data_IF_606576555345
#
_entry.id   IF_606576555345
#
_cell.length_a   1.000
_cell.length_b   1.000
_cell.length_c   1.000
_cell.angle_alpha   90.00
_cell.angle_beta   90.00
_cell.angle_gamma   90.00
#
_symmetry.space_group_name_H-M   'P 1'
#
loop_
_entity.id
_entity.type
_entity.pdbx_description
1 polymer ?
#
# COMPACT_ATOMS: atom_id res chain seq x y z
N UNK A 1 8.65 -1.41 -7.05
CA UNK A 1 9.19 -0.44 -6.41
C UNK A 1 9.26 -0.40 -5.03
N UNK A 2 10.09 -0.03 -3.93
CA UNK A 2 10.53 -0.25 -2.85
C UNK A 2 9.95 1.11 -1.73
N UNK A 3 8.67 0.73 -1.21
CA UNK A 3 8.40 2.07 0.62
C UNK A 3 9.42 1.81 1.25
N UNK A 4 9.79 2.87 1.59
CA UNK A 4 10.61 3.28 3.13
C UNK A 4 9.54 3.03 3.95
N UNK A 5 10.48 1.67 4.82
CA UNK A 5 9.39 1.49 6.10
C UNK A 5 10.40 1.50 7.74
N UNK A 6 11.17 2.02 7.93
CA UNK A 6 11.99 2.26 8.97
C UNK A 6 11.18 1.16 10.19
N UNK A 7 9.84 1.64 10.69
CA UNK A 7 9.68 0.98 11.88
C UNK A 7 8.93 -0.71 11.34
N UNK A 8 8.23 -0.63 10.35
CA UNK A 8 7.78 -1.35 9.96
C UNK A 8 8.51 -2.37 9.27
N UNK A 9 9.60 -2.30 8.90
CA UNK A 9 10.91 -3.35 8.96
C UNK A 9 11.66 -3.75 10.57
N UNK A 10 11.38 -2.66 11.11
CA UNK A 10 12.41 -2.61 12.42
C UNK A 10 13.72 -2.18 12.16
N UNK A 11 14.30 -1.70 10.91
CA UNK A 11 15.64 -1.11 10.33
C UNK A 11 15.76 -0.16 9.68
N UNK A 12 16.69 1.05 10.18
CA UNK A 12 16.60 2.43 9.69
C UNK A 12 16.31 2.50 8.47
N UNK A 13 17.02 1.61 7.87
CA UNK A 13 17.18 1.54 6.17
C UNK A 13 16.07 1.14 5.24
N UNK A 14 15.49 0.11 6.30
CA UNK A 14 14.32 -0.99 5.69
C UNK A 14 13.21 -0.62 4.79
N UNK A 15 12.50 -1.65 3.67
CA UNK A 15 11.71 -1.14 2.93
C UNK A 15 10.78 -2.14 2.39
N UNK A 16 9.80 -1.95 2.11
CA UNK A 16 8.76 -3.16 1.66
C UNK A 16 8.71 -2.78 0.11
N UNK A 17 8.70 -4.35 -0.31
CA UNK A 17 8.28 -4.71 -1.71
C UNK A 17 6.85 -4.13 -2.09
N UNK A 18 6.68 -3.22 -3.18
CA UNK A 18 5.13 -3.09 -3.07
C UNK A 18 5.35 -2.72 -4.99
N UNK A 19 4.47 -3.45 -5.38
CA UNK A 19 3.97 -2.98 -7.10
C UNK A 19 2.31 -2.37 -7.11
N UNK A 20 3.09 -1.33 -8.21
CA UNK A 20 1.50 -0.20 -8.55
C UNK A 20 0.59 -0.47 -10.17
N UNK A 21 -0.24 -1.09 -10.33
CA UNK A 21 -1.42 -0.94 -11.35
C UNK A 21 -2.39 -0.25 -11.43
N UNK A 22 -2.27 0.09 -12.75
CA UNK A 22 -2.95 1.86 -13.04
C UNK A 22 -3.53 1.33 -14.09
N UNK A 23 -4.69 2.37 -14.15
CA UNK A 23 -4.78 2.61 -15.75
C UNK A 23 -4.22 3.13 -16.84
N UNK A 24 -4.42 2.72 -18.18
CA UNK A 24 -3.11 3.64 -19.03
C UNK A 24 -3.13 5.27 -19.31
N UNK A 25 -2.71 5.73 -19.88
CA UNK A 25 -2.71 7.12 -19.96
C UNK A 25 -3.99 7.67 -20.79
N UNK A 26 -4.92 8.34 -20.04
CA UNK A 26 -5.94 8.96 -20.88
C UNK A 26 -7.41 7.46 -20.45
N UNK A 27 -7.23 6.69 -19.93
CA UNK A 27 -8.04 5.74 -18.84
C UNK A 27 -8.75 6.04 -17.81
N UNK A 28 -8.12 6.95 -17.23
CA UNK A 28 -8.64 7.45 -15.92
C UNK A 28 -10.37 7.65 -16.70
N UNK A 29 -11.35 6.70 -15.38
CA UNK A 29 -12.60 6.76 -15.66
C UNK A 29 -13.03 8.17 -15.37
N UNK A 30 -12.20 8.81 -14.36
CA UNK A 30 -13.28 10.04 -13.96
C UNK A 30 -12.38 10.90 -14.44
N UNK A 31 -12.57 12.52 -14.69
CA UNK A 31 -11.65 13.65 -15.67
C UNK A 31 -10.74 14.45 -14.09
N UNK A 32 -11.68 13.68 -12.63
CA UNK A 32 -10.79 14.79 -11.28
C UNK A 32 -9.42 13.55 -11.30
N UNK A 33 -9.33 12.35 -11.91
CA UNK A 33 -8.53 11.75 -11.46
C UNK A 33 -8.88 9.77 -11.00
N UNK A 34 -7.49 9.53 -10.26
CA UNK A 34 -8.09 7.84 -10.19
C UNK A 34 -7.60 7.66 -8.75
N UNK A 35 -8.69 7.35 -8.00
CA UNK A 35 -8.86 6.95 -6.54
C UNK A 35 -7.44 5.43 -6.50
N UNK A 36 -6.74 5.49 -5.17
CA UNK A 36 -6.18 4.38 -4.92
C UNK A 36 -6.69 3.45 -4.35
N UNK A 37 -6.56 1.88 -4.56
CA UNK A 37 -6.95 0.97 -3.37
C UNK A 37 -5.79 -0.11 -3.20
N UNK A 38 -5.41 -0.28 -2.12
CA UNK A 38 -4.73 -1.36 -1.59
C UNK A 38 -5.02 -2.58 -0.80
N UNK A 39 -5.01 -3.28 -1.78
CA UNK A 39 -4.90 -4.99 -1.20
C UNK A 39 -4.71 -5.65 0.12
N UNK A 40 -5.14 -5.67 0.95
CA UNK A 40 -4.04 -6.71 1.89
C UNK A 40 -4.78 -7.97 2.62
N UNK A 41 -4.36 -9.13 2.12
CA UNK A 41 -4.61 -10.22 2.12
C UNK A 41 -4.74 -10.55 3.40
N UNK A 42 -5.89 -12.14 4.08
CA UNK A 42 -5.96 -13.14 4.65
C UNK A 42 -5.29 -13.83 4.94
N UNK A 43 -5.53 -15.31 5.49
CA UNK A 43 -4.35 -15.91 6.32
C UNK A 43 -3.34 -15.32 6.91
N UNK A 44 -2.29 -16.26 7.09
CA UNK A 44 -1.13 -16.21 7.29
C UNK A 44 -0.15 -15.69 6.03
N UNK A 45 -0.59 -14.85 5.28
CA UNK A 45 0.10 -14.53 3.97
C UNK A 45 0.95 -13.06 3.93
N UNK A 46 2.09 -13.24 3.35
CA UNK A 46 2.96 -12.42 3.59
C UNK A 46 3.20 -11.02 2.83
N UNK A 47 1.45 -10.79 2.27
CA UNK A 47 1.35 -10.32 0.95
C UNK A 47 1.55 -10.62 -0.79
N UNK A 48 1.29 -10.40 -1.50
CA UNK A 48 2.06 -10.44 -2.91
C UNK A 48 2.09 -9.22 -3.38
N UNK A 49 2.66 -9.39 -5.05
CA UNK A 49 3.15 -8.89 -5.89
C UNK A 49 2.46 -9.17 -7.20
N UNK A 50 1.70 -10.40 -7.22
CA UNK A 50 0.26 -10.10 -8.32
C UNK A 50 -0.52 -8.91 -8.42
N UNK A 51 -1.08 -8.93 -9.54
CA UNK A 51 -2.26 -7.71 -9.62
C UNK A 51 -3.56 -7.92 -8.44
N UNK A 52 -3.55 -7.48 -7.99
CA UNK A 52 -5.07 -7.48 -6.93
C UNK A 52 -6.49 -7.25 -7.95
N UNK A 53 -6.96 -7.61 -8.10
CA UNK A 53 -8.73 -7.68 -8.40
C UNK A 53 -8.69 -6.82 -9.68
N UNK A 54 -8.11 -7.89 -10.78
CA UNK A 54 -7.77 -7.37 -12.49
C UNK A 54 -9.44 -6.50 -12.65
N UNK A 55 -10.50 -7.48 -12.07
CA UNK A 55 -11.83 -6.14 -12.34
C UNK A 55 -11.43 -5.02 -12.23
N UNK A 56 -10.92 -4.79 -11.52
CA UNK A 56 -11.12 -3.09 -11.16
C UNK A 56 -10.20 -2.25 -11.80
N UNK A 57 -9.81 -2.74 -13.12
CA UNK A 57 -9.30 -1.52 -14.02
C UNK A 57 -8.90 -0.12 -13.76
N UNK A 58 -10.14 0.33 -13.83
CA UNK A 58 -10.28 1.91 -13.84
C UNK A 58 -9.76 2.31 -12.16
N UNK A 59 -9.01 1.65 -11.14
CA UNK A 59 -8.38 2.41 -10.04
C UNK A 59 -6.72 1.80 -9.83
N UNK A 60 -6.49 2.73 -9.30
CA UNK A 60 -5.04 2.61 -9.14
C UNK A 60 -4.76 1.73 -8.25
N UNK A 61 -3.85 -0.08 -8.20
CA UNK A 61 -4.16 -0.73 -7.00
C UNK A 61 -2.73 -1.02 -6.83
N UNK A 62 -2.70 -0.98 -5.53
CA UNK A 62 -1.44 -1.14 -5.03
C UNK A 62 -1.43 -2.96 -4.03
N UNK A 63 -0.05 -3.34 -4.65
CA UNK A 63 -0.09 -4.56 -3.71
C UNK A 63 0.96 -4.41 -3.45
N UNK A 64 1.65 -5.22 -2.20
CA UNK A 64 2.66 -5.22 -1.35
C UNK A 64 2.91 -6.36 -0.54
N UNK A 65 4.29 -6.49 -0.13
CA UNK A 65 5.14 -7.28 0.68
C UNK A 65 4.94 -6.85 2.57
N UNK A 66 4.22 -7.41 3.13
CA UNK A 66 4.65 -7.10 4.73
C UNK A 66 6.36 -7.20 4.67
N UNK A 67 6.71 -7.29 6.38
CA UNK A 67 7.97 -7.32 6.82
C UNK A 67 8.27 -8.24 6.74
N UNK A 68 9.46 -8.95 5.91
CA UNK A 68 9.91 -10.34 5.92
C UNK A 68 9.26 -11.57 4.52
N UNK A 69 8.26 -10.84 4.10
CA UNK A 69 7.84 -11.37 3.23
C UNK A 69 8.75 -11.10 1.59
N UNK A 70 7.94 -11.99 0.95
CA UNK A 70 8.54 -12.63 -0.58
C UNK A 70 8.16 -13.15 -1.57
N UNK A 71 8.28 -12.92 -2.46
CA UNK A 71 7.83 -13.37 -3.92
C UNK A 71 8.71 -13.42 -5.12
N UNK A 72 9.12 -14.84 -5.18
CA UNK A 72 10.59 -15.05 -5.69
C UNK A 72 11.66 -14.66 -5.55
N UNK A 73 12.77 -13.56 -6.03
CA UNK A 73 13.63 -12.94 -5.74
C UNK A 73 13.35 -11.64 -5.11
N UNK A 74 12.26 -11.09 -5.22
CA UNK A 74 11.83 -9.97 -4.54
C UNK A 74 11.12 -10.45 -2.84
N UNK A 75 12.33 -9.33 -2.04
CA UNK A 75 11.74 -9.30 -0.66
C UNK A 75 11.42 -7.98 -0.36
N UNK A 76 10.67 -7.87 0.92
CA UNK A 76 10.53 -6.69 1.61
C UNK A 76 11.56 -6.77 3.19
N UNK A 77 12.32 -6.04 3.64
CA UNK A 77 13.17 -6.17 5.06
C UNK A 77 12.63 -6.38 6.23
N UNK A 78 13.13 -6.94 6.93
CA UNK A 78 12.61 -7.23 8.34
C UNK A 78 11.77 -8.27 8.72
N UNK A 79 11.08 -8.43 9.34
CA UNK A 79 10.26 -9.91 9.96
C UNK A 79 8.99 -9.88 9.97
N UNK A 80 7.92 -10.50 9.65
CA UNK A 80 6.69 -10.89 9.33
C UNK A 80 6.77 -11.08 11.19
N UNK A 81 5.36 -10.22 11.72
CA UNK A 81 5.09 -10.17 13.33
C UNK A 81 3.84 -10.93 13.10
N UNK A 82 2.98 -11.13 12.14
CA UNK A 82 1.56 -11.94 12.24
C UNK A 82 0.37 -10.85 12.55
N UNK A 83 0.48 -9.79 11.44
CA UNK A 83 -0.37 -8.61 11.55
C UNK A 83 0.33 -7.78 12.64
N UNK A 84 1.66 -8.45 13.60
CA UNK A 84 1.40 -7.00 14.92
C UNK A 84 1.83 -5.64 14.35
N UNK A 85 2.39 -5.02 15.31
CA UNK A 85 2.81 -3.16 15.49
C UNK A 85 3.58 -3.63 14.17
N UNK A 86 4.81 -4.10 13.52
CA UNK A 86 5.16 -3.91 12.76
C UNK A 86 4.22 -4.02 11.38
N UNK A 87 3.90 -4.97 10.94
CA UNK A 87 2.90 -5.19 10.24
C UNK A 87 2.14 -3.83 9.69
N UNK A 88 1.26 -3.42 11.14
CA UNK A 88 0.54 -2.25 10.96
C UNK A 88 1.74 -0.53 10.77
N UNK A 89 2.51 -0.80 11.25
CA UNK A 89 3.25 0.53 10.86
C UNK A 89 3.67 0.40 9.41
N UNK A 90 4.28 -0.79 8.98
CA UNK A 90 3.78 -1.11 7.44
C UNK A 90 3.34 -0.87 6.58
N UNK A 91 1.67 -1.05 7.02
CA UNK A 91 0.49 -0.51 6.17
C UNK A 91 0.60 0.66 6.35
N UNK A 92 0.89 1.52 7.34
CA UNK A 92 0.95 2.75 7.47
C UNK A 92 2.03 3.57 6.50
N UNK A 93 2.73 3.10 6.42
CA UNK A 93 3.86 3.66 4.96
C UNK A 93 3.17 3.23 3.87
N UNK A 94 2.61 2.40 3.55
CA UNK A 94 2.01 1.62 2.20
C UNK A 94 0.76 2.90 1.90
N UNK A 95 0.35 3.26 2.90
CA UNK A 95 -1.12 4.46 2.85
C UNK A 95 -0.69 5.88 2.94
N UNK A 96 0.53 5.98 3.26
CA UNK A 96 1.74 7.51 2.95
C UNK A 96 2.11 7.82 1.57
N UNK A 97 2.84 6.21 1.33
CA UNK A 97 2.97 6.54 -0.17
C UNK A 97 1.97 6.54 -1.17
N UNK A 98 0.65 6.24 -1.11
CA UNK A 98 -0.42 6.24 -1.54
C UNK A 98 -1.25 7.77 -1.45
N UNK A 99 -1.02 8.24 -0.07
CA UNK A 99 -1.71 9.89 -0.49
C UNK A 99 -0.72 10.62 -0.49
N UNK A 100 0.93 10.17 -1.17
CA UNK A 100 1.67 11.34 -1.66
C UNK A 100 2.44 12.46 -0.56
N UNK A 101 2.45 11.39 0.61
CA UNK A 101 3.19 11.48 1.85
C UNK A 101 4.35 11.65 1.91
N UNK A 102 4.54 10.02 1.44
CA UNK A 102 5.68 9.27 1.79
C UNK A 102 6.88 9.05 -0.16
N UNK A 103 7.69 9.24 -0.60
CA UNK A 103 8.02 9.29 -1.74
C UNK A 103 8.77 7.22 -1.63
N UNK A 104 8.80 6.75 -2.83
CA UNK A 104 9.76 5.62 -2.46
C UNK A 104 10.96 5.66 -2.30
N UNK A 105 11.62 4.75 -2.44
CA UNK A 105 13.30 4.39 -1.99
C UNK A 105 14.00 5.39 -3.43
N UNK A 106 13.40 5.30 -4.44
CA UNK A 106 14.25 6.16 -5.40
C UNK A 106 13.72 7.74 -5.33
N UNK A 107 13.35 8.29 -4.24
CA UNK A 107 12.36 9.15 -4.23
C UNK A 107 11.15 9.54 -5.21
N UNK A 108 10.62 8.81 -5.86
CA UNK A 108 9.81 8.95 -6.88
C UNK A 108 8.26 8.76 -6.02
N UNK A 109 7.72 10.11 -5.87
CA UNK A 109 6.07 10.09 -5.73
C UNK A 109 5.40 9.16 -6.53
N UNK A 110 3.95 8.98 -6.01
CA UNK A 110 2.94 8.07 -7.13
C UNK A 110 2.88 8.75 -8.46
N UNK A 111 2.71 9.80 -8.73
CA UNK A 111 1.94 10.65 -9.46
C UNK A 111 3.47 10.55 -10.78
N UNK A 112 5.01 10.30 -10.02
CA UNK A 112 5.70 10.03 -11.56
C UNK A 112 5.98 8.36 -11.59
N UNK A 113 5.28 7.68 -11.06
CA UNK A 113 5.18 6.05 -11.47
C UNK A 113 4.00 5.88 -11.94
N UNK A 114 2.80 6.15 -11.63
CA UNK A 114 1.45 6.14 -12.55
C UNK A 114 1.12 7.09 -13.80
N UNK A 115 1.12 6.98 -14.85
CA UNK A 115 0.73 7.94 -16.10
C UNK A 115 -0.60 8.60 -16.06
N UNK A 116 -1.53 8.56 -14.73
CA UNK A 116 -2.76 9.18 -14.49
C UNK A 116 -3.04 10.12 -13.37
N UNK A 117 -3.74 11.18 -13.48
CA UNK A 117 -3.80 12.11 -12.07
C UNK A 117 -4.29 10.98 -10.70
N UNK A 118 -3.32 11.01 -9.65
CA UNK A 118 -3.81 9.82 -8.23
C UNK A 118 -4.44 11.13 -7.81
N UNK A 119 -5.75 10.58 -7.11
CA UNK A 119 -6.42 10.73 -5.95
C UNK A 119 -5.92 10.90 -4.92
N UNK A 120 -5.10 11.26 -4.31
CA UNK A 120 -4.57 11.51 -3.01
C UNK A 120 -5.38 10.77 -1.67
N UNK A 121 -6.14 11.71 -1.46
CA UNK A 121 -7.12 12.27 -0.80
C UNK A 121 -8.53 10.93 -0.61
N UNK A 122 -8.47 9.76 -1.51
CA UNK A 122 -9.52 8.80 -2.08
C UNK A 122 -8.22 7.59 -1.94
N UNK A 123 -8.30 7.27 -0.52
CA UNK A 123 -7.00 6.23 -0.60
C UNK A 123 -8.36 5.05 0.02
N UNK A 124 -8.19 3.58 -0.38
CA UNK A 124 -9.11 2.36 -0.14
C UNK A 124 -8.46 1.55 0.76
N UNK A 125 -8.75 0.81 1.43
CA UNK A 125 -8.31 -0.40 2.06
C UNK A 125 -9.11 -1.33 1.88
N UNK A 126 -8.79 -2.56 0.99
CA UNK A 126 -9.70 -3.49 0.70
C UNK A 126 -8.50 -5.20 1.53
N UNK A 127 -9.37 -5.05 2.91
CA UNK A 127 -9.13 -6.44 3.72
C UNK A 127 -9.48 -7.75 3.44
N UNK A 128 -9.17 -8.56 3.50
CA UNK A 128 -9.78 -9.90 3.62
C UNK A 128 -9.45 -10.91 4.49
N UNK A 129 -10.45 -11.72 5.42
CA UNK A 129 -10.39 -12.51 7.05
C UNK A 129 -9.65 -11.30 7.57
N UNK A 130 -8.71 -11.72 8.59
CA UNK A 130 -7.30 -10.96 9.11
C UNK A 130 -6.59 -10.19 8.51
N UNK A 131 -6.92 -9.60 7.10
CA UNK A 131 -6.21 -8.78 6.49
C UNK A 131 -6.87 -7.07 6.76
N UNK A 132 -8.36 -7.72 7.11
CA UNK A 132 -9.73 -6.95 7.68
C UNK A 132 -9.14 -6.20 8.48
N UNK A 133 -8.76 -7.13 10.00
CA UNK A 133 -8.26 -6.60 11.17
C UNK A 133 -7.74 -6.16 11.14
N UNK A 134 -6.38 -6.23 10.29
CA UNK A 134 -5.78 -5.01 10.42
C UNK A 134 -5.38 -3.66 9.57
N UNK A 135 -6.38 -3.69 8.37
CA UNK A 135 -6.85 -2.18 8.18
C UNK A 135 -7.51 -2.16 9.04
N UNK A 136 -8.71 -2.28 10.04
CA UNK A 136 -9.23 -1.54 11.37
C UNK A 136 -7.89 -0.93 12.16
N UNK A 137 -7.40 -2.06 12.52
CA UNK A 137 -5.97 -1.58 13.39
C UNK A 137 -4.93 -0.62 12.85
N UNK A 138 -5.07 -0.20 11.64
CA UNK A 138 -3.71 1.06 11.53
C UNK A 138 -5.06 2.02 11.48
N UNK A 139 -5.77 2.44 11.09
CA UNK A 139 -6.85 2.98 11.37
C UNK A 139 -6.92 3.73 12.74
N UNK A 140 -7.14 2.38 14.08
CA UNK A 140 -7.09 2.99 15.20
C UNK A 140 -6.04 3.49 15.64
N UNK A 141 -4.45 2.75 15.11
CA UNK A 141 -3.22 3.18 15.80
C UNK A 141 -2.65 4.90 15.07
N UNK A 142 -2.85 4.57 13.70
CA UNK A 142 -2.58 6.05 12.97
C UNK A 142 -3.64 6.84 12.84
N UNK A 143 -5.00 7.28 12.94
CA UNK A 143 -5.83 7.52 12.64
C UNK A 143 -5.76 9.01 12.13
N UNK A 144 -5.20 9.75 13.92
CA UNK A 144 -4.95 10.94 13.37
C UNK A 144 -4.26 11.11 12.29
N UNK A 145 -3.26 11.01 11.67
CA UNK A 145 -2.18 10.72 10.38
C UNK A 145 -3.03 10.52 9.36
N UNK A 146 -3.98 9.64 9.50
CA UNK A 146 -4.54 9.08 8.32
C UNK A 146 -5.80 9.74 7.88
N UNK A 147 -6.66 10.25 8.50
CA UNK A 147 -7.98 10.53 8.43
C UNK A 147 -8.49 11.84 7.18
N UNK A 148 -7.42 12.41 6.91
CA UNK A 148 -7.07 13.05 5.31
C UNK A 148 -7.33 11.98 4.19
N UNK A 149 -7.11 10.84 4.42
CA UNK A 149 -6.56 10.52 2.94
C UNK A 149 -7.31 9.34 3.16
N UNK A 150 -7.96 8.46 4.03
CA UNK A 150 -8.43 7.34 4.01
C UNK A 150 -10.30 7.27 3.69
N UNK A 151 -10.60 6.79 2.82
CA UNK A 151 -11.98 7.16 2.64
C UNK A 151 -12.66 5.59 2.30
N UNK A 152 -12.45 4.54 2.47
CA UNK A 152 -12.86 3.05 2.34
C UNK A 152 -11.95 2.42 3.39
N UNK A 153 -12.92 1.75 4.22
CA UNK A 153 -11.84 0.90 5.02
C UNK A 153 -12.80 -0.52 5.40
#
# INVERSE_FOLDING_TARGET
MRVPSPEGTGRPDGRLAARVFSPAAGEARYPEGVPVLIWVPGADSRGTLTEPLPQAADVIRIAFLFPGGCEGPVCSDGTYDHRGQRSIAALRDVILYAAGRLPDAAGRTLDEVVPVPTLHDDVGLLGSSNGGNIVVAVAAFYGTELAGYLRYI
#
